data_IF_672903923763
#
_entry.id   IF_672903923763
#
_cell.length_a   1.000
_cell.length_b   1.000
_cell.length_c   1.000
_cell.angle_alpha   90.00
_cell.angle_beta   90.00
_cell.angle_gamma   90.00
#
_symmetry.space_group_name_H-M   'P 1'
#
loop_
_entity.id
_entity.type
_entity.pdbx_description
1 polymer ?
#
# COMPACT_ATOMS: atom_id res chain seq x y z
N UNK A 1 -19.08 -75.63 -49.96
CA UNK A 1 -19.70 -74.02 -49.76
C UNK A 1 -19.11 -73.62 -48.00
N UNK A 2 -17.80 -73.77 -47.63
CA UNK A 2 -17.58 -73.36 -46.14
C UNK A 2 -16.10 -72.86 -46.07
N UNK A 3 -15.59 -72.67 -46.80
CA UNK A 3 -14.38 -72.27 -46.30
C UNK A 3 -13.74 -70.21 -46.28
N UNK A 4 -14.71 -70.00 -46.25
CA UNK A 4 -14.87 -67.98 -46.06
C UNK A 4 -14.68 -67.93 -44.44
N UNK A 5 -14.69 -69.25 -43.46
CA UNK A 5 -14.77 -68.23 -42.42
C UNK A 5 -13.21 -68.46 -41.45
N UNK A 6 -12.50 -69.20 -42.29
CA UNK A 6 -10.71 -69.63 -41.21
C UNK A 6 -9.62 -68.02 -41.56
N UNK A 7 -10.27 -67.48 -42.21
CA UNK A 7 -9.72 -66.36 -42.33
C UNK A 7 -9.95 -64.67 -41.86
N UNK A 8 -11.03 -65.41 -40.54
CA UNK A 8 -11.46 -64.32 -39.76
C UNK A 8 -9.52 -64.31 -38.44
N UNK A 9 -8.45 -63.42 -38.86
CA UNK A 9 -7.55 -63.43 -37.99
C UNK A 9 -8.12 -62.36 -36.96
N UNK A 10 -8.21 -63.01 -35.89
CA UNK A 10 -8.59 -61.82 -34.84
C UNK A 10 -7.45 -60.99 -34.88
N UNK A 11 -8.49 -59.80 -35.26
CA UNK A 11 -7.79 -58.43 -34.58
C UNK A 11 -7.93 -57.81 -33.29
N UNK A 12 -6.54 -58.74 -33.02
CA UNK A 12 -5.60 -58.02 -31.58
C UNK A 12 -6.44 -56.22 -31.42
N UNK A 13 -7.70 -56.52 -30.48
CA UNK A 13 -8.21 -55.06 -30.50
C UNK A 13 -6.82 -54.33 -30.08
N UNK A 14 -6.56 -52.63 -31.13
CA UNK A 14 -5.63 -52.18 -31.10
C UNK A 14 -5.86 -51.75 -29.35
N UNK A 15 -4.51 -52.43 -28.74
CA UNK A 15 -4.11 -52.11 -27.15
C UNK A 15 -4.62 -50.49 -26.74
N UNK A 16 -5.64 -50.66 -26.21
CA UNK A 16 -6.74 -49.71 -24.91
C UNK A 16 -5.21 -48.42 -25.04
N UNK A 17 -5.33 -47.44 -26.41
CA UNK A 17 -4.46 -46.79 -25.83
C UNK A 17 -4.08 -45.89 -24.54
N UNK A 18 -3.02 -46.93 -24.26
CA UNK A 18 -2.74 -46.15 -22.71
C UNK A 18 -2.62 -44.97 -22.96
N UNK A 19 -2.88 -44.27 -22.74
CA UNK A 19 -3.18 -42.77 -22.62
C UNK A 19 -2.10 -42.30 -21.86
N UNK A 20 -0.77 -43.27 -21.24
CA UNK A 20 -0.03 -42.78 -21.24
C UNK A 20 0.87 -43.27 -21.92
N UNK A 21 2.40 -42.49 -21.63
CA UNK A 21 2.77 -41.82 -20.93
C UNK A 21 2.29 -40.63 -21.17
N UNK A 22 1.75 -39.48 -20.29
CA UNK A 22 1.80 -38.15 -20.59
C UNK A 22 3.33 -37.45 -20.65
N UNK A 23 3.96 -37.55 -21.91
CA UNK A 23 4.88 -37.53 -22.51
C UNK A 23 6.03 -36.35 -20.92
N UNK A 24 6.76 -36.65 -20.80
CA UNK A 24 7.44 -35.79 -19.61
C UNK A 24 7.51 -34.20 -19.89
N UNK A 25 7.26 -34.06 -20.95
CA UNK A 25 7.03 -32.32 -21.32
C UNK A 25 5.96 -31.37 -20.47
N UNK A 26 4.76 -32.42 -20.65
CA UNK A 26 3.95 -32.30 -19.72
C UNK A 26 3.91 -31.65 -17.94
N UNK A 27 4.87 -32.64 -17.73
CA UNK A 27 4.88 -32.23 -16.18
C UNK A 27 5.71 -30.41 -16.21
N UNK A 28 6.56 -30.13 -17.06
CA UNK A 28 7.32 -29.26 -17.53
C UNK A 28 6.21 -28.13 -17.45
N UNK A 29 5.40 -28.46 -18.63
CA UNK A 29 4.07 -27.73 -18.74
C UNK A 29 3.23 -26.71 -17.33
N UNK A 30 2.84 -27.95 -16.32
CA UNK A 30 2.11 -28.27 -15.21
C UNK A 30 2.82 -27.17 -13.83
N UNK A 31 4.83 -27.68 -14.07
CA UNK A 31 5.26 -26.99 -13.07
C UNK A 31 5.50 -25.69 -13.42
N UNK A 32 5.95 -25.01 -14.75
CA UNK A 32 6.09 -23.48 -14.97
C UNK A 32 4.46 -23.01 -14.98
N UNK A 33 3.40 -24.12 -15.05
CA UNK A 33 1.78 -22.90 -14.80
C UNK A 33 2.08 -22.59 -13.02
N UNK A 34 2.27 -23.75 -12.27
CA UNK A 34 2.12 -23.73 -10.90
C UNK A 34 3.30 -22.64 -10.43
N UNK A 35 4.15 -22.55 -10.75
CA UNK A 35 5.18 -21.51 -10.51
C UNK A 35 5.20 -19.63 -10.84
N UNK A 36 3.98 -20.57 -12.16
CA UNK A 36 3.40 -18.94 -12.78
C UNK A 36 1.96 -18.71 -11.95
N UNK A 37 1.63 -19.41 -11.65
CA UNK A 37 0.36 -19.42 -9.98
C UNK A 37 1.04 -18.88 -8.74
N UNK A 38 2.21 -19.39 -8.49
CA UNK A 38 2.72 -19.10 -7.03
C UNK A 38 3.31 -17.66 -7.06
N UNK A 39 3.80 -17.32 -8.27
CA UNK A 39 4.08 -16.41 -8.36
C UNK A 39 3.26 -14.82 -8.36
N UNK A 40 2.14 -15.19 -9.14
CA UNK A 40 1.05 -14.64 -9.00
C UNK A 40 0.12 -14.29 -7.68
N UNK A 41 -0.21 -15.40 -7.02
CA UNK A 41 -0.23 -15.41 -5.56
C UNK A 41 0.53 -14.70 -4.99
N UNK A 42 1.65 -14.67 -4.84
CA UNK A 42 2.94 -13.91 -4.02
C UNK A 42 2.74 -12.48 -4.18
N UNK A 43 2.84 -12.09 -5.73
CA UNK A 43 2.90 -10.53 -5.69
C UNK A 43 1.18 -10.26 -5.36
N UNK A 44 0.33 -11.09 -5.44
CA UNK A 44 -1.31 -10.31 -4.96
C UNK A 44 -0.86 -10.50 -3.54
N UNK A 45 -0.70 -10.76 -2.69
CA UNK A 45 -0.59 -11.13 -1.46
C UNK A 45 0.03 -10.33 -0.85
N UNK A 46 1.46 -9.82 -1.70
CA UNK A 46 2.52 -8.70 -1.31
C UNK A 46 1.47 -7.39 -1.16
N UNK A 47 0.90 -7.05 -2.75
CA UNK A 47 -0.11 -6.40 -3.24
C UNK A 47 -1.23 -5.97 -1.91
N UNK A 48 -1.80 -7.06 -0.91
CA UNK A 48 -2.62 -6.91 -0.21
C UNK A 48 -2.26 -6.34 0.82
N UNK A 49 -0.96 -7.08 1.37
CA UNK A 49 -0.41 -6.37 2.78
C UNK A 49 -0.02 -5.01 2.64
N UNK A 50 0.40 -4.92 1.23
CA UNK A 50 0.53 -3.10 1.35
C UNK A 50 -0.86 -2.26 1.26
N UNK A 51 -1.77 -2.86 0.61
CA UNK A 51 -2.84 -2.35 0.58
C UNK A 51 -3.77 -1.95 1.63
N UNK A 52 -3.59 -2.94 2.66
CA UNK A 52 -3.42 -3.24 4.25
C UNK A 52 -3.25 -2.71 4.98
N UNK A 53 -1.77 -1.84 4.54
CA UNK A 53 -0.71 -1.75 5.67
C UNK A 53 -1.53 -0.16 5.78
N UNK A 54 -1.18 0.39 7.09
CA UNK A 54 -1.79 1.85 7.99
C UNK A 54 -1.43 2.53 7.05
N UNK A 55 -0.19 2.62 6.59
CA UNK A 55 1.30 3.48 5.57
C UNK A 55 0.46 3.71 4.25
N UNK A 56 -0.75 2.70 3.75
CA UNK A 56 -1.19 3.26 2.60
C UNK A 56 -2.43 4.06 2.73
N UNK A 57 -3.10 3.36 3.97
CA UNK A 57 -4.75 4.22 4.22
C UNK A 57 -3.90 6.35 4.76
N UNK A 58 -2.79 6.12 5.17
CA UNK A 58 -2.64 7.44 5.41
C UNK A 58 -1.70 8.15 4.20
N UNK A 59 -1.48 7.38 3.25
CA UNK A 59 -0.90 7.64 1.73
C UNK A 59 -2.21 8.25 0.64
N UNK A 60 -3.34 7.50 0.82
CA UNK A 60 -4.53 7.73 0.08
C UNK A 60 -4.84 9.09 0.95
N UNK A 61 -4.77 9.16 1.98
CA UNK A 61 -5.50 10.27 2.90
C UNK A 61 -5.02 11.79 2.26
N UNK A 62 -3.58 11.58 2.01
CA UNK A 62 -2.63 12.92 2.11
C UNK A 62 -2.98 12.91 0.57
N UNK A 63 -3.22 12.10 -0.39
CA UNK A 63 -3.40 12.03 -1.99
C UNK A 63 -5.03 12.85 -1.98
N UNK A 64 -5.80 12.60 -1.28
CA UNK A 64 -6.91 13.05 -1.33
C UNK A 64 -7.36 14.79 -0.70
N UNK A 65 -5.95 14.92 0.18
CA UNK A 65 -6.01 16.44 0.95
C UNK A 65 -5.09 16.91 -0.18
N UNK A 66 -4.44 16.72 -0.79
CA UNK A 66 -3.79 17.22 -1.90
C UNK A 66 -4.46 17.47 -3.09
N UNK A 67 -5.64 17.03 -3.33
CA UNK A 67 -6.41 16.95 -4.50
C UNK A 67 -7.37 17.86 -3.77
N UNK A 68 -7.82 18.07 -2.75
CA UNK A 68 -9.30 18.55 -2.13
C UNK A 68 -9.00 19.90 -1.99
N UNK A 69 -7.18 20.31 -1.75
CA UNK A 69 -6.37 21.84 -1.51
C UNK A 69 -6.69 23.15 -2.65
N UNK A 70 -7.23 23.82 -1.82
CA UNK A 70 -7.66 25.30 -2.47
C UNK A 70 -7.67 26.48 -1.24
N UNK A 71 -7.50 27.46 -1.83
CA UNK A 71 -7.46 28.89 -0.65
C UNK A 71 -8.84 28.35 0.17
N UNK A 72 -9.55 28.29 -0.04
CA UNK A 72 -11.37 28.17 0.97
C UNK A 72 -10.72 26.91 1.53
N UNK A 73 -10.03 25.75 1.40
CA UNK A 73 -10.36 24.36 2.00
C UNK A 73 -9.10 24.66 3.07
N UNK A 74 -8.23 25.80 2.80
CA UNK A 74 -6.92 25.87 3.10
C UNK A 74 -6.87 24.97 4.68
N UNK A 75 -7.50 26.24 5.58
CA UNK A 75 -7.69 25.80 6.99
C UNK A 75 -8.52 24.85 6.95
N UNK A 76 -9.53 23.61 6.48
CA UNK A 76 -10.20 22.38 7.01
C UNK A 76 -9.11 21.70 6.94
N UNK A 77 -8.20 22.01 5.74
CA UNK A 77 -7.17 20.82 5.20
C UNK A 77 -6.02 20.81 6.53
N UNK A 78 -5.72 22.16 7.21
CA UNK A 78 -4.72 22.01 7.98
C UNK A 78 -5.38 21.74 9.44
N UNK A 79 -6.23 21.60 9.80
CA UNK A 79 -6.51 21.02 11.12
C UNK A 79 -7.10 19.33 10.57
N UNK A 80 -7.03 18.96 9.14
CA UNK A 80 -7.09 17.46 9.20
C UNK A 80 -5.66 16.70 9.43
N UNK A 81 -4.41 17.54 8.73
CA UNK A 81 -3.32 17.50 8.59
C UNK A 81 -2.45 17.47 9.91
N UNK A 82 -2.95 18.31 10.81
CA UNK A 82 -2.71 18.56 11.94
C UNK A 82 -3.05 16.91 12.90
N UNK A 83 -4.39 16.71 13.10
CA UNK A 83 -4.97 15.47 13.44
C UNK A 83 -4.31 13.82 13.06
N UNK A 84 -4.31 14.08 11.60
CA UNK A 84 -3.18 13.09 11.05
C UNK A 84 -2.22 12.94 11.45
N UNK A 85 -1.07 13.93 11.22
CA UNK A 85 0.49 13.93 12.23
C UNK A 85 0.23 13.37 13.54
N UNK A 86 -0.71 13.92 14.19
CA UNK A 86 -1.23 13.29 15.94
C UNK A 86 -0.92 11.90 16.04
N UNK A 87 -1.96 11.44 14.86
CA UNK A 87 -2.42 9.67 15.11
C UNK A 87 -0.99 8.73 13.86
N UNK A 88 -0.50 9.60 13.16
CA UNK A 88 0.69 8.77 12.79
C UNK A 88 1.89 8.97 13.82
N UNK A 89 2.40 9.87 15.02
CA UNK A 89 3.04 9.74 16.15
C UNK A 89 2.76 8.71 17.00
N UNK A 90 1.42 9.15 17.11
CA UNK A 90 0.61 8.18 18.71
C UNK A 90 1.03 6.56 17.61
N UNK A 91 0.62 6.18 16.60
CA UNK A 91 0.60 4.74 16.36
C UNK A 91 2.29 4.33 15.86
N UNK A 92 3.07 5.00 15.64
CA UNK A 92 4.90 4.50 15.49
C UNK A 92 5.52 4.69 16.89
N UNK A 93 5.39 6.15 17.58
CA UNK A 93 6.19 6.07 19.05
C UNK A 93 5.58 5.91 19.93
N UNK A 94 4.23 5.39 20.12
CA UNK A 94 3.40 5.37 21.13
C UNK A 94 2.44 6.61 21.85
N UNK A 95 1.22 6.58 22.58
CA UNK A 95 0.55 7.56 23.26
C UNK A 95 1.57 8.76 24.44
N UNK A 96 2.30 7.84 24.70
CA UNK A 96 2.79 8.42 26.20
C UNK A 96 4.02 9.12 25.80
N UNK A 97 4.74 8.85 24.31
CA UNK A 97 5.84 9.48 24.33
C UNK A 97 5.65 10.93 23.57
N UNK A 98 3.99 10.81 22.82
CA UNK A 98 3.41 12.14 22.24
C UNK A 98 2.56 13.09 22.48
N UNK A 99 1.77 12.15 23.47
CA UNK A 99 0.31 12.99 24.25
C UNK A 99 0.39 14.52 24.72
N UNK A 100 1.15 14.25 25.67
CA UNK A 100 1.90 15.47 26.56
C UNK A 100 2.45 16.87 26.03
N UNK A 101 2.77 16.63 24.62
CA UNK A 101 4.24 17.29 23.62
C UNK A 101 2.84 18.56 22.91
N UNK A 102 3.29 19.63 23.41
CA UNK A 102 2.76 20.99 22.58
C UNK A 102 3.12 21.85 22.28
N UNK A 103 2.89 22.49 21.15
CA UNK A 103 3.83 24.35 20.83
C UNK A 103 5.23 23.78 20.05
N UNK A 104 6.06 24.38 20.56
CA UNK A 104 7.39 23.94 20.37
C UNK A 104 8.40 22.51 20.15
N UNK A 105 7.53 22.42 21.67
CA UNK A 105 8.30 20.85 22.13
C UNK A 105 7.75 19.75 21.08
N UNK A 106 6.50 20.07 20.79
CA UNK A 106 5.66 19.06 19.97
C UNK A 106 6.63 19.06 18.36
N UNK A 107 6.95 20.29 18.16
CA UNK A 107 7.95 20.13 16.60
C UNK A 107 9.17 20.01 16.19
N UNK A 108 9.73 20.21 17.50
CA UNK A 108 11.08 19.37 18.06
C UNK A 108 10.81 18.18 18.02
N UNK A 109 10.03 17.54 18.39
CA UNK A 109 10.14 16.18 18.61
C UNK A 109 9.69 15.70 17.32
N UNK A 110 8.91 16.32 16.57
CA UNK A 110 8.80 15.98 14.96
C UNK A 110 10.05 15.97 14.18
N UNK A 111 10.98 17.38 14.15
CA UNK A 111 12.40 17.33 13.78
C UNK A 111 13.53 16.27 14.26
N UNK A 112 13.14 15.93 15.33
CA UNK A 112 14.21 14.58 15.85
C UNK A 112 13.81 13.25 15.46
N UNK A 113 12.47 13.17 14.90
CA UNK A 113 11.79 12.04 14.48
C UNK A 113 11.79 11.60 13.09
N UNK A 114 12.03 12.73 12.45
CA UNK A 114 12.08 12.99 11.16
C UNK A 114 13.14 12.37 10.01
N UNK A 115 13.23 11.42 9.44
CA UNK A 115 14.22 11.04 8.53
C UNK A 115 14.84 12.32 7.48
N UNK A 116 13.59 13.20 7.22
CA UNK A 116 14.60 13.77 6.35
C UNK A 116 15.03 15.47 7.08
N UNK A 117 14.92 15.23 8.88
CA UNK A 117 14.91 16.47 8.91
C UNK A 117 13.86 17.63 8.27
N UNK A 118 13.22 17.89 8.11
CA UNK A 118 12.15 18.96 7.69
C UNK A 118 12.02 20.09 8.82
N UNK A 119 12.42 21.29 8.07
CA UNK A 119 12.17 22.36 9.27
C UNK A 119 10.47 22.86 9.90
N UNK A 120 10.51 21.87 10.22
CA UNK A 120 8.64 21.95 10.69
C UNK A 120 8.27 22.98 12.01
N UNK A 121 9.65 23.59 12.40
CA UNK A 121 9.20 25.14 13.16
C UNK A 121 8.74 26.18 12.19
N UNK A 122 9.95 26.09 10.89
CA UNK A 122 9.62 27.55 9.79
C UNK A 122 8.67 27.59 9.10
N UNK A 123 7.98 25.72 9.00
CA UNK A 123 6.76 25.84 8.12
C UNK A 123 5.68 24.81 8.13
N UNK A 124 5.89 24.10 9.42
CA UNK A 124 4.73 24.32 10.37
C UNK A 124 4.16 24.48 12.06
N UNK A 125 4.62 25.43 11.78
CA UNK A 125 4.10 26.13 13.18
C UNK A 125 2.98 26.15 13.53
N UNK A 126 2.31 26.26 12.62
CA UNK A 126 0.35 26.34 12.64
C UNK A 126 -0.18 24.92 12.86
N UNK A 127 0.50 23.72 12.64
CA UNK A 127 -0.13 22.64 13.21
C UNK A 127 -0.07 22.47 14.28
N UNK A 128 0.33 23.49 15.34
CA UNK A 128 0.29 23.26 17.04
C UNK A 128 -1.44 23.90 17.58
N UNK A 129 -1.49 24.85 16.11
CA UNK A 129 -2.42 26.35 16.80
C UNK A 129 -3.87 25.73 16.14
N UNK A 130 -3.60 25.60 14.46
CA UNK A 130 -4.72 24.68 13.78
C UNK A 130 -5.73 24.80 14.72
N UNK A 131 -5.74 23.30 15.49
CA UNK A 131 -6.30 21.97 15.35
C UNK A 131 -7.35 22.59 17.13
N UNK A 132 -6.51 23.28 17.79
CA UNK A 132 -7.23 23.96 18.98
C UNK A 132 -7.75 25.29 18.87
N UNK A 133 -7.33 26.24 18.11
CA UNK A 133 -7.64 27.63 17.67
C UNK A 133 -7.66 27.91 16.17
N UNK A 134 -8.43 27.77 15.75
CA UNK A 134 -8.48 27.98 14.35
C UNK A 134 -9.09 29.22 14.11
N UNK A 135 -7.61 30.11 13.99
CA UNK A 135 -7.21 31.43 13.56
C UNK A 135 -7.33 31.82 12.50
N UNK A 136 -7.95 33.14 12.21
CA UNK A 136 -7.79 33.52 10.54
C UNK A 136 -6.33 33.75 10.19
N UNK A 137 -5.72 32.49 10.11
CA UNK A 137 -4.69 32.47 9.53
C UNK A 137 -4.67 31.98 8.39
N UNK A 138 -4.47 32.73 7.33
CA UNK A 138 -4.62 32.80 5.88
C UNK A 138 -3.22 31.63 5.58
N UNK A 139 -3.46 30.78 5.64
CA UNK A 139 -2.66 29.57 5.01
C UNK A 139 -2.48 29.60 3.92
N UNK A 140 -0.99 29.83 3.67
CA UNK A 140 -0.66 29.46 2.34
C UNK A 140 -1.03 27.63 1.72
N UNK A 141 -1.42 27.69 -0.12
CA UNK A 141 -1.63 26.36 -0.24
C UNK A 141 -0.22 25.84 -0.62
N UNK A 142 1.09 26.81 -0.85
CA UNK A 142 2.28 25.99 -0.81
C UNK A 142 2.79 25.50 0.05
N UNK A 143 2.57 26.30 1.77
CA UNK A 143 2.98 25.05 3.08
C UNK A 143 2.34 24.19 3.28
N UNK A 144 0.90 24.15 2.82
CA UNK A 144 0.50 22.84 3.22
C UNK A 144 1.01 21.74 2.78
N UNK A 145 1.03 22.06 1.10
CA UNK A 145 1.51 21.47 0.28
C UNK A 145 3.07 20.60 0.49
N UNK A 146 4.07 21.84 1.24
CA UNK A 146 5.55 20.97 1.92
C UNK A 146 5.01 20.41 2.74
N UNK A 147 4.15 20.49 3.89
CA UNK A 147 3.95 19.90 5.24
C UNK A 147 3.62 18.17 4.57
N UNK A 148 2.44 18.37 3.53
CA UNK A 148 1.94 16.73 2.99
C UNK A 148 3.52 16.48 2.84
N UNK A 149 4.10 16.75 1.73
CA UNK A 149 4.67 16.30 0.98
C UNK A 149 5.84 15.92 1.86
N UNK A 150 6.45 16.39 3.45
CA UNK A 150 7.14 16.46 4.56
C UNK A 150 6.77 15.26 4.85
N UNK A 151 5.12 14.81 5.45
CA UNK A 151 4.51 13.69 5.90
C UNK A 151 4.76 12.47 5.14
N UNK A 152 4.94 12.58 3.52
CA UNK A 152 4.81 11.41 2.88
C UNK A 152 6.23 10.61 2.35
N UNK A 153 7.03 11.80 2.84
CA UNK A 153 8.12 10.92 2.62
C UNK A 153 8.82 10.38 4.20
N UNK A 154 8.23 10.37 5.77
CA UNK A 154 8.24 9.64 6.24
C UNK A 154 7.44 8.08 6.61
N UNK A 155 6.06 8.77 6.32
CA UNK A 155 5.50 7.26 6.18
C UNK A 155 5.94 6.50 5.29
N UNK A 156 7.08 6.80 4.08
CA UNK A 156 7.65 5.74 3.08
C UNK A 156 8.69 4.56 3.40
#
# INVERSE_FOLDING_TARGET
MEQGLAQLKEIEGLDAISWWPLAVGWWVVIALLVCLIIGLLWILLRRRRFLRSWQYGILTQLDTLKKTLTPESSLSIAIELSELMRRIATFEYSREACAGLTGKDWLLWLKTHDPESFNWEAHASWLTDVAYAPNDTQLSTEEITAVINAIRRWVK
#
